data_IF_174910278336
#
_entry.id   IF_174910278336
#
_cell.length_a   1.000
_cell.length_b   1.000
_cell.length_c   1.000
_cell.angle_alpha   90.00
_cell.angle_beta   90.00
_cell.angle_gamma   90.00
#
_symmetry.space_group_name_H-M   'P 1'
#
loop_
_entity.id
_entity.type
_entity.pdbx_description
1 polymer ?
#
# COMPACT_ATOMS: atom_id res chain seq x y z
N UNK A 1 4.10 10.21 54.05
CA UNK A 1 4.22 9.37 52.73
C UNK A 1 3.14 9.21 51.42
N UNK A 2 2.01 9.84 51.89
CA UNK A 2 0.61 10.24 50.80
C UNK A 2 0.76 11.64 50.12
N UNK A 3 1.87 12.17 50.51
CA UNK A 3 2.41 13.65 49.82
C UNK A 3 3.51 13.15 48.69
N UNK A 4 4.25 12.10 48.15
CA UNK A 4 5.44 11.86 47.83
C UNK A 4 4.65 10.82 46.49
N UNK A 5 4.04 10.11 46.74
CA UNK A 5 2.88 9.30 45.91
C UNK A 5 1.69 9.86 44.90
N UNK A 6 1.11 11.54 45.37
CA UNK A 6 0.79 12.42 44.61
C UNK A 6 1.67 13.08 43.39
N UNK A 7 2.43 13.42 43.99
CA UNK A 7 3.56 14.04 43.02
C UNK A 7 3.95 13.32 41.79
N UNK A 8 4.41 12.01 42.43
CA UNK A 8 4.58 10.99 41.28
C UNK A 8 3.94 10.67 40.28
N UNK A 9 2.39 10.43 40.82
CA UNK A 9 1.45 10.32 39.72
C UNK A 9 1.10 11.27 38.79
N UNK A 10 1.26 12.35 39.42
CA UNK A 10 0.88 13.49 38.62
C UNK A 10 2.68 13.69 37.42
N UNK A 11 3.62 13.38 37.72
CA UNK A 11 4.39 13.37 36.97
C UNK A 11 4.46 12.28 36.31
N UNK A 12 4.02 10.75 36.53
CA UNK A 12 3.65 9.81 35.59
C UNK A 12 2.42 10.35 34.33
N UNK A 13 1.92 10.96 34.51
CA UNK A 13 0.34 11.47 34.14
C UNK A 13 0.97 12.45 33.31
N UNK A 14 2.01 13.91 33.35
CA UNK A 14 2.50 14.55 32.23
C UNK A 14 3.40 13.98 31.49
N UNK A 15 4.54 12.68 32.27
CA UNK A 15 5.27 12.18 30.88
C UNK A 15 4.25 11.25 29.93
N UNK A 16 3.44 10.67 30.27
CA UNK A 16 2.32 9.81 29.59
C UNK A 16 1.72 10.95 28.59
N UNK A 17 0.93 11.94 28.72
CA UNK A 17 0.70 12.98 27.66
C UNK A 17 2.12 13.80 26.85
N UNK A 18 3.10 13.95 27.04
CA UNK A 18 4.16 14.59 26.96
C UNK A 18 4.63 13.28 25.46
N UNK A 19 4.62 12.12 26.39
CA UNK A 19 5.29 11.02 25.15
C UNK A 19 4.00 10.58 24.27
N UNK A 20 2.98 11.03 24.58
CA UNK A 20 1.61 10.51 23.01
C UNK A 20 1.86 12.50 22.41
N UNK A 21 1.84 12.94 22.72
CA UNK A 21 1.78 14.47 22.08
C UNK A 21 3.46 14.17 21.14
N UNK A 22 4.58 13.87 21.49
CA UNK A 22 5.84 13.88 20.93
C UNK A 22 5.38 12.27 19.56
N UNK A 23 4.72 11.35 19.71
CA UNK A 23 4.36 10.15 18.71
C UNK A 23 3.64 10.94 17.85
N UNK A 24 2.13 11.98 18.12
CA UNK A 24 1.53 12.32 17.11
C UNK A 24 2.59 13.73 16.52
N UNK A 25 3.29 14.18 17.09
CA UNK A 25 3.55 14.99 15.68
C UNK A 25 4.76 14.56 15.12
N UNK A 26 5.35 13.77 15.87
CA UNK A 26 6.89 13.40 15.34
C UNK A 26 6.03 12.33 14.05
N UNK A 27 5.25 11.85 13.96
CA UNK A 27 4.60 10.89 12.92
C UNK A 27 3.89 11.80 11.92
N UNK A 28 3.24 12.83 12.29
CA UNK A 28 2.37 13.65 11.31
C UNK A 28 3.27 14.38 10.94
N UNK A 29 4.71 14.78 11.22
CA UNK A 29 5.60 15.52 10.28
C UNK A 29 5.97 14.51 9.20
N UNK A 30 6.35 13.52 9.91
CA UNK A 30 7.15 11.84 8.73
C UNK A 30 5.97 11.74 7.79
N UNK A 31 4.92 11.96 7.99
CA UNK A 31 3.56 11.77 7.26
C UNK A 31 4.05 12.97 6.13
N UNK A 32 3.44 14.25 6.59
CA UNK A 32 4.14 15.94 5.92
C UNK A 32 4.98 15.90 4.62
N UNK A 33 5.74 15.27 5.39
CA UNK A 33 7.63 15.30 4.51
C UNK A 33 7.66 14.67 3.92
N UNK A 34 6.84 13.15 3.86
CA UNK A 34 7.02 12.10 3.01
C UNK A 34 6.38 12.21 1.87
N UNK A 35 4.91 12.61 1.72
CA UNK A 35 4.00 13.67 1.50
C UNK A 35 4.61 14.21 -0.49
N UNK A 36 5.88 15.10 0.43
CA UNK A 36 6.28 16.16 -0.72
C UNK A 36 7.39 15.78 -1.50
N UNK A 37 7.98 14.16 -1.07
CA UNK A 37 9.48 13.86 -1.94
C UNK A 37 9.27 12.55 -2.63
N UNK A 38 9.81 12.46 -3.43
CA UNK A 38 10.16 11.18 -4.24
C UNK A 38 10.66 10.09 -3.17
N UNK A 39 9.74 8.96 -3.63
CA UNK A 39 10.23 7.81 -2.67
C UNK A 39 11.06 6.58 -3.22
N UNK A 40 12.13 6.74 -2.60
CA UNK A 40 13.55 5.69 -3.32
C UNK A 40 13.22 4.40 -2.11
N UNK A 41 12.80 4.75 -1.39
CA UNK A 41 12.60 3.36 -0.68
C UNK A 41 11.01 3.41 0.44
N UNK A 42 10.93 2.10 1.27
CA UNK A 42 9.52 1.82 1.82
C UNK A 42 10.13 0.96 2.68
N UNK A 43 9.33 0.97 4.06
CA UNK A 43 9.50 -0.69 4.95
C UNK A 43 9.54 -1.86 4.30
N UNK A 44 8.74 -2.09 3.15
CA UNK A 44 8.33 -2.96 2.46
C UNK A 44 10.11 -3.29 1.75
N UNK A 45 10.90 -2.56 1.11
CA UNK A 45 11.80 -2.72 0.29
C UNK A 45 12.85 -2.72 1.42
N UNK A 46 12.82 -2.12 2.85
CA UNK A 46 14.11 -2.46 3.77
C UNK A 46 13.85 -3.59 4.25
N UNK A 47 12.66 -4.29 4.78
CA UNK A 47 12.51 -5.63 4.79
C UNK A 47 12.69 -6.84 3.82
N UNK A 48 12.97 -6.44 3.04
CA UNK A 48 13.14 -7.51 1.53
C UNK A 48 14.54 -7.56 1.58
N UNK A 49 15.50 -6.15 1.97
CA UNK A 49 17.08 -6.60 2.07
C UNK A 49 17.22 -7.27 3.52
N UNK A 50 16.54 -7.19 5.06
CA UNK A 50 17.28 -7.08 5.56
C UNK A 50 17.01 -9.16 5.80
N UNK A 51 15.67 -9.44 5.29
CA UNK A 51 15.47 -10.69 4.39
C UNK A 51 16.65 -11.69 3.93
N UNK A 52 17.19 -10.64 3.21
CA UNK A 52 18.24 -11.30 2.23
C UNK A 52 19.38 -11.47 3.48
N UNK A 53 19.48 -10.61 4.17
CA UNK A 53 20.87 -11.45 5.02
C UNK A 53 20.72 -12.04 5.81
N UNK A 54 19.45 -12.46 6.39
CA UNK A 54 19.00 -13.87 7.09
C UNK A 54 18.53 -14.71 6.30
N UNK A 55 18.81 -15.17 4.95
CA UNK A 55 18.60 -16.35 4.14
C UNK A 55 19.88 -16.79 3.48
N UNK A 56 21.33 -16.07 3.69
CA UNK A 56 22.18 -16.49 3.45
C UNK A 56 22.36 -16.22 1.48
N UNK A 57 21.76 -15.94 1.11
CA UNK A 57 21.50 -15.87 -0.58
C UNK A 57 22.26 -14.49 -1.16
N UNK A 58 22.75 -13.45 -0.19
CA UNK A 58 23.46 -12.51 -0.74
C UNK A 58 22.73 -11.65 -0.81
N UNK A 59 22.91 -9.92 -0.09
CA UNK A 59 22.32 -9.06 -1.29
C UNK A 59 22.14 -8.96 -2.11
N UNK A 60 20.41 -8.66 -2.77
CA UNK A 60 19.76 -8.58 -4.35
C UNK A 60 19.14 -7.11 -4.00
N UNK A 61 19.85 -6.50 -5.09
CA UNK A 61 19.21 -4.55 -5.26
C UNK A 61 17.72 -4.92 -5.34
N UNK A 62 17.37 -4.24 -5.07
CA UNK A 62 15.64 -3.40 -5.04
C UNK A 62 15.79 -2.98 -6.74
N UNK A 63 15.07 -3.48 -7.66
CA UNK A 63 15.07 -2.58 -8.72
C UNK A 63 13.53 -1.47 -8.13
N UNK A 64 13.78 -0.78 -8.41
CA UNK A 64 12.42 0.63 -8.07
C UNK A 64 13.19 1.96 -8.89
N UNK A 65 12.20 2.76 -9.69
CA UNK A 65 12.66 3.74 -10.22
C UNK A 65 10.95 4.73 -9.78
N UNK A 66 10.95 5.58 -9.02
CA UNK A 66 10.75 6.68 -9.35
C UNK A 66 10.12 7.13 -10.13
N UNK A 67 8.57 7.58 -10.71
CA UNK A 67 7.98 7.89 -11.76
C UNK A 67 6.61 9.40 -11.20
N UNK A 68 6.95 10.06 -11.95
CA UNK A 68 5.75 11.79 -11.62
C UNK A 68 4.38 11.04 -12.72
N UNK A 69 3.68 11.68 -12.59
CA UNK A 69 1.85 11.36 -12.84
C UNK A 69 2.33 11.09 -14.11
N UNK A 70 2.69 12.23 -14.68
CA UNK A 70 2.63 12.54 -16.06
C UNK A 70 3.55 10.96 -17.19
N UNK A 71 4.36 10.54 -16.64
CA UNK A 71 4.50 9.62 -16.90
C UNK A 71 4.33 8.00 -16.63
N UNK A 72 3.31 8.26 -16.33
CA UNK A 72 2.25 6.73 -15.91
C UNK A 72 1.37 6.56 -16.32
N UNK A 73 0.67 5.59 -17.27
CA UNK A 73 -0.03 5.35 -18.04
C UNK A 73 -1.45 5.56 -17.23
N UNK A 74 -2.62 6.75 -17.79
CA UNK A 74 -3.72 6.30 -17.16
C UNK A 74 -4.27 4.71 -16.78
N UNK A 75 -3.74 4.24 -17.66
CA UNK A 75 -4.70 2.85 -17.50
C UNK A 75 -3.65 2.26 -16.05
N UNK A 76 -2.66 2.32 -15.57
CA UNK A 76 -1.94 1.97 -15.04
C UNK A 76 -2.70 2.65 -13.57
N UNK A 77 -3.32 3.23 -13.46
CA UNK A 77 -4.05 3.66 -12.17
C UNK A 77 -5.22 2.97 -12.48
N UNK A 78 -6.22 3.14 -13.49
CA UNK A 78 -7.39 2.73 -13.95
C UNK A 78 -7.33 1.20 -12.78
N UNK A 79 -6.28 0.68 -13.72
CA UNK A 79 -6.63 -0.60 -13.54
C UNK A 79 -6.21 -1.11 -11.71
N UNK A 80 -5.26 -0.13 -11.37
CA UNK A 80 -5.24 -0.58 -9.88
C UNK A 80 -6.55 -0.30 -8.98
N UNK A 81 -6.71 1.22 -9.02
CA UNK A 81 -8.17 1.10 -8.93
C UNK A 81 -8.98 0.34 -8.84
N UNK A 82 -9.71 -0.32 -9.88
CA UNK A 82 -10.25 -1.40 -10.11
C UNK A 82 -10.44 -2.78 -9.61
N UNK A 83 -9.00 -2.87 -9.68
CA UNK A 83 -8.71 -4.46 -8.79
C UNK A 83 -8.42 -4.23 -6.91
N UNK A 84 -7.92 -3.16 -6.93
CA UNK A 84 -7.86 -3.13 -5.18
C UNK A 84 -8.72 -1.95 -4.68
N UNK A 85 -9.81 -0.95 -5.34
CA UNK A 85 -10.15 -0.04 -4.70
C UNK A 85 -10.81 0.86 -5.17
N UNK A 86 -12.19 0.14 -6.08
CA UNK A 86 -13.21 0.64 -6.51
C UNK A 86 -13.42 2.21 -6.35
N UNK A 87 -14.02 2.26 -4.97
CA UNK A 87 -14.40 3.28 -4.68
C UNK A 87 -13.15 4.44 -3.56
N UNK A 88 -12.03 4.30 -4.42
CA UNK A 88 -10.82 5.05 -3.68
C UNK A 88 -11.18 6.27 -3.17
N UNK A 89 -11.52 7.08 -4.47
CA UNK A 89 -11.94 8.61 -4.32
C UNK A 89 -13.58 9.09 -3.81
N UNK A 90 -14.44 7.99 -3.39
CA UNK A 90 -15.35 8.27 -2.30
C UNK A 90 -15.61 8.10 -0.78
N UNK A 91 -14.15 7.32 -0.49
CA UNK A 91 -14.12 7.36 0.95
C UNK A 91 -12.67 8.26 1.46
N UNK A 92 -12.55 8.23 3.27
CA UNK A 92 -11.49 8.96 3.79
C UNK A 92 -10.86 7.68 4.14
N UNK A 93 -9.85 7.01 3.36
CA UNK A 93 -8.86 6.02 4.06
C UNK A 93 -9.91 4.66 4.29
N UNK A 94 -11.44 4.33 4.45
CA UNK A 94 -11.39 3.43 5.09
C UNK A 94 -13.38 3.18 4.28
N UNK A 95 -12.81 1.88 3.98
CA UNK A 95 -14.55 1.91 2.96
C UNK A 95 -14.93 0.93 3.48
N UNK A 96 -15.77 1.47 4.57
CA UNK A 96 -16.76 0.87 5.66
C UNK A 96 -17.51 -0.47 5.21
N UNK A 97 -18.12 -0.05 3.81
CA UNK A 97 -19.41 -1.55 3.50
C UNK A 97 -18.23 -2.74 3.33
N UNK A 98 -17.55 -2.44 2.39
CA UNK A 98 -16.32 -3.50 2.10
C UNK A 98 -15.52 -4.56 2.97
N UNK A 99 -15.92 -3.51 4.76
CA UNK A 99 -15.03 -4.47 5.95
C UNK A 99 -16.09 -4.12 6.23
N UNK A 100 -17.52 -4.03 6.43
CA UNK A 100 -18.54 -4.90 6.79
C UNK A 100 -19.20 -6.13 6.23
N UNK A 101 -19.30 -5.88 4.73
CA UNK A 101 -19.22 -7.18 3.47
C UNK A 101 -18.48 -8.08 4.21
N UNK A 102 -17.41 -7.79 4.32
CA UNK A 102 -16.04 -8.87 4.47
C UNK A 102 -16.09 -9.51 5.78
N UNK A 103 -16.75 -8.91 6.71
CA UNK A 103 -17.02 -9.62 8.40
C UNK A 103 -18.26 -10.58 8.09
N UNK A 104 -19.48 -9.92 7.13
CA UNK A 104 -20.75 -10.63 7.15
C UNK A 104 -20.04 -12.04 6.67
N UNK A 105 -19.42 -12.00 5.33
CA UNK A 105 -19.40 -13.26 4.48
C UNK A 105 -18.27 -14.25 5.45
N UNK A 106 -17.37 -13.84 6.10
CA UNK A 106 -16.40 -14.52 7.20
C UNK A 106 -17.29 -15.11 8.01
N UNK A 107 -18.15 -14.73 8.49
CA UNK A 107 -19.28 -15.19 9.52
C UNK A 107 -20.35 -16.13 8.88
N UNK A 108 -20.15 -16.03 7.51
CA UNK A 108 -21.16 -17.05 6.28
C UNK A 108 -19.93 -18.34 6.05
N UNK A 109 -18.86 -18.46 6.74
CA UNK A 109 -17.54 -19.29 6.04
C UNK A 109 -17.04 -18.95 4.63
N UNK A 110 -17.38 -18.18 3.98
CA UNK A 110 -16.26 -17.60 2.75
C UNK A 110 -15.42 -16.94 3.03
N UNK A 111 -14.30 -17.66 2.07
CA UNK A 111 -12.82 -16.88 2.29
C UNK A 111 -12.49 -14.83 2.66
N UNK A 112 -12.70 -14.41 3.72
CA UNK A 112 -12.34 -12.70 3.61
C UNK A 112 -11.51 -12.58 2.07
N UNK A 113 -12.43 -11.47 2.04
CA UNK A 113 -11.64 -10.78 0.57
C UNK A 113 -11.15 -9.99 0.88
N UNK A 114 -10.03 -9.06 0.48
CA UNK A 114 -9.51 -8.47 1.02
C UNK A 114 -10.31 -7.03 1.18
N UNK A 115 -10.45 -6.45 1.71
CA UNK A 115 -11.02 -4.97 2.18
C UNK A 115 -10.21 -4.02 2.83
N UNK A 116 -9.07 -3.98 2.85
CA UNK A 116 -7.93 -3.14 2.69
C UNK A 116 -8.11 -2.14 1.46
N UNK A 117 -8.18 -0.71 1.75
CA UNK A 117 -7.81 0.01 0.39
C UNK A 117 -6.40 0.68 0.14
N UNK A 118 -6.48 1.34 -0.85
CA UNK A 118 -5.10 1.34 -1.71
C UNK A 118 -4.72 2.80 -0.04
N UNK A 119 -5.39 3.46 0.23
CA UNK A 119 -4.91 4.34 1.88
C UNK A 119 -4.25 3.22 2.83
N UNK A 120 -4.60 1.97 3.13
CA UNK A 120 -4.34 1.65 4.26
C UNK A 120 -2.96 0.44 3.54
N UNK A 121 -3.18 0.68 2.19
CA UNK A 121 -2.10 -0.38 1.88
C UNK A 121 -0.69 0.61 1.76
N UNK A 122 -0.73 1.96 1.71
CA UNK A 122 0.17 3.24 1.28
C UNK A 122 0.60 3.03 2.80
N UNK A 123 -0.07 3.30 3.66
CA UNK A 123 -0.05 3.22 5.20
C UNK A 123 0.96 2.13 6.10
N UNK A 124 0.65 0.68 5.85
CA UNK A 124 1.45 -0.25 5.21
C UNK A 124 3.08 -0.45 5.08
N UNK A 125 2.86 -0.54 3.16
CA UNK A 125 4.37 -0.69 2.91
C UNK A 125 5.10 0.73 3.11
N UNK A 126 4.65 1.62 3.46
CA UNK A 126 5.45 2.48 4.21
C UNK A 126 6.11 2.84 5.19
N UNK A 127 4.88 2.70 6.27
CA UNK A 127 5.60 2.85 7.82
C UNK A 127 5.62 1.87 8.45
N UNK A 128 5.28 0.33 8.19
CA UNK A 128 5.18 -0.67 8.72
C UNK A 128 5.73 -2.37 7.97
N UNK A 129 5.62 -2.62 9.22
CA UNK A 129 6.26 -4.38 8.93
C UNK A 129 5.04 -5.08 8.14
N UNK A 130 5.71 -6.16 7.87
CA UNK A 130 4.75 -7.26 6.69
C UNK A 130 3.90 -8.40 8.13
N UNK A 131 4.42 -8.03 9.33
CA UNK A 131 3.82 -8.94 10.54
C UNK A 131 2.54 -8.86 10.58
N UNK A 132 2.03 -10.63 11.21
CA UNK A 132 0.12 -9.95 11.35
C UNK A 132 -0.40 -10.02 12.70
N UNK A 133 0.14 -8.58 13.28
CA UNK A 133 -0.63 -8.51 14.48
C UNK A 133 -1.62 -7.30 14.62
N UNK A 134 -2.81 -7.44 15.73
CA UNK A 134 -3.37 -6.30 16.04
C UNK A 134 -3.01 -5.03 16.09
N UNK A 135 -2.03 -5.55 17.06
CA UNK A 135 -1.33 -3.85 17.18
C UNK A 135 -0.74 -3.10 15.95
N UNK A 136 -0.19 -3.83 15.34
CA UNK A 136 0.29 -3.21 13.82
C UNK A 136 -0.86 -3.03 12.69
N UNK A 137 -2.00 -3.33 12.94
CA UNK A 137 -3.27 -2.99 12.10
C UNK A 137 -3.97 -1.58 12.79
N UNK A 138 -3.49 -1.39 14.03
CA UNK A 138 -3.83 -0.13 14.93
C UNK A 138 -3.09 1.12 14.09
N UNK A 139 -1.51 0.74 14.20
CA UNK A 139 -0.82 1.62 13.48
C UNK A 139 -1.26 1.97 12.04
N UNK A 140 -1.62 1.07 11.45
CA UNK A 140 -2.23 1.16 10.26
C UNK A 140 -2.89 2.05 9.21
N UNK A 141 -3.88 1.77 10.94
CA UNK A 141 -4.91 2.66 11.25
C UNK A 141 -4.49 4.07 11.45
N UNK A 142 -3.96 4.21 12.08
CA UNK A 142 -3.34 5.58 12.70
C UNK A 142 -2.99 6.01 11.24
N UNK A 143 -1.77 5.53 10.45
CA UNK A 143 -1.04 6.30 9.30
C UNK A 143 -2.10 6.13 8.19
N UNK A 144 -3.25 5.44 8.25
CA UNK A 144 -4.10 5.80 6.67
C UNK A 144 -4.83 7.23 7.31
N UNK A 145 -4.92 7.64 8.45
CA UNK A 145 -5.45 8.21 9.03
C UNK A 145 -5.02 9.87 8.33
N UNK A 146 -3.60 9.60 8.91
CA UNK A 146 -2.54 11.05 8.48
C UNK A 146 -2.30 11.25 7.05
N UNK A 147 -2.24 9.81 6.52
CA UNK A 147 -2.63 10.17 4.91
C UNK A 147 -3.10 10.64 4.29
N UNK A 148 -4.16 10.35 4.60
CA UNK A 148 -5.64 10.66 4.22
C UNK A 148 -5.72 12.40 4.55
N UNK A 149 -5.43 12.72 5.73
CA UNK A 149 -5.45 14.12 6.31
C UNK A 149 -4.80 15.29 5.97
N UNK A 150 -3.20 14.69 5.10
CA UNK A 150 -2.43 15.41 4.58
C UNK A 150 -2.31 15.47 3.12
N UNK A 151 -2.54 14.07 2.42
CA UNK A 151 -2.18 13.64 0.97
C UNK A 151 -3.47 14.11 -0.04
N UNK A 152 -3.16 14.35 -1.00
CA UNK A 152 -4.30 14.36 -1.88
C UNK A 152 -4.77 12.42 -2.26
N UNK A 153 -5.85 12.55 -2.97
CA UNK A 153 -6.07 11.17 -3.65
C UNK A 153 -4.86 10.85 -4.60
N UNK A 154 -4.79 11.79 -5.55
CA UNK A 154 -3.42 11.82 -6.45
C UNK A 154 -2.43 11.65 -5.69
N UNK A 155 -2.00 12.26 -4.53
CA UNK A 155 -0.72 12.23 -4.43
C UNK A 155 -0.50 10.46 -4.01
N UNK A 156 -1.75 10.20 -2.46
CA UNK A 156 -1.68 8.57 -2.18
C UNK A 156 -1.70 7.75 -3.40
N UNK A 157 -2.35 7.57 -4.49
CA UNK A 157 -2.27 6.54 -5.72
C UNK A 157 -1.01 6.87 -6.71
N UNK A 158 -0.44 8.12 -6.56
CA UNK A 158 0.68 8.61 -7.23
C UNK A 158 2.44 7.22 -6.57
N UNK A 159 1.92 7.29 -5.02
CA UNK A 159 2.79 6.84 -4.26
C UNK A 159 2.42 5.58 -4.08
N UNK A 160 1.50 4.71 -3.89
CA UNK A 160 1.18 3.57 -4.05
C UNK A 160 1.50 2.68 -5.51
N UNK A 161 1.83 3.19 -6.73
CA UNK A 161 2.10 3.15 -8.06
C UNK A 161 3.49 2.99 -8.00
N UNK A 162 4.01 3.61 -6.93
CA UNK A 162 5.78 3.89 -7.01
C UNK A 162 6.13 2.59 -5.78
N UNK A 163 5.68 2.34 -4.88
CA UNK A 163 5.98 1.88 -3.93
C UNK A 163 5.77 0.28 -3.95
N UNK A 164 4.57 0.05 -4.68
CA UNK A 164 3.79 -1.69 -4.74
C UNK A 164 5.10 -2.25 -5.27
N UNK A 165 4.44 -3.48 -4.76
CA UNK A 165 5.44 -4.73 -4.79
C UNK A 165 5.16 -5.24 -6.22
N UNK A 166 5.65 -5.81 -7.21
CA UNK A 166 5.10 -6.60 -8.51
C UNK A 166 5.92 -7.93 -8.52
N UNK A 167 6.88 -8.17 -7.94
CA UNK A 167 7.96 -9.41 -7.91
C UNK A 167 9.06 -9.42 -6.84
N UNK A 168 9.49 -10.44 -7.18
CA UNK A 168 10.82 -10.42 -5.90
C UNK A 168 12.09 -9.33 -6.37
N UNK A 169 12.20 -8.76 -5.27
CA UNK A 169 12.53 -7.39 -5.38
C UNK A 169 12.41 -6.67 -6.20
N UNK A 170 11.42 -6.40 -6.64
CA UNK A 170 10.87 -5.55 -8.21
C UNK A 170 9.65 -4.68 -7.34
N UNK A 171 10.04 -3.31 -7.48
CA UNK A 171 9.23 -2.50 -7.03
C UNK A 171 8.74 -0.89 -8.15
N UNK A 172 6.88 -0.98 -7.59
CA UNK A 172 6.54 0.52 -8.06
C UNK A 172 6.42 -0.08 -9.69
N UNK A 173 5.76 0.68 -10.69
CA UNK A 173 5.30 0.56 -12.15
C UNK A 173 6.41 0.58 -13.31
N UNK A 174 7.27 1.55 -13.11
CA UNK A 174 8.02 1.72 -14.01
C UNK A 174 9.27 0.61 -13.97
N UNK A 175 9.69 0.06 -13.05
CA UNK A 175 10.28 -1.23 -12.95
C UNK A 175 10.15 -2.09 -13.32
N UNK A 176 8.62 -2.31 -12.50
CA UNK A 176 7.52 -3.75 -13.44
C UNK A 176 7.26 -3.55 -14.83
N UNK A 177 7.46 -2.36 -15.38
CA UNK A 177 6.57 -2.31 -17.16
C UNK A 177 8.26 -2.40 -17.32
N UNK A 178 9.39 -2.42 -17.20
CA UNK A 178 10.10 -2.34 -18.33
C UNK A 178 10.50 -3.69 -17.93
N UNK A 179 10.58 -4.66 -16.82
CA UNK A 179 10.75 -5.67 -16.39
C UNK A 179 10.20 -6.58 -17.37
N UNK A 180 9.24 -6.18 -16.94
CA UNK A 180 7.64 -7.49 -18.05
C UNK A 180 7.27 -7.05 -19.74
N UNK A 181 7.91 -6.27 -19.78
CA UNK A 181 7.23 -5.64 -21.34
C UNK A 181 8.38 -4.83 -22.01
N UNK A 182 9.59 -4.41 -21.06
CA UNK A 182 10.44 -3.57 -21.63
C UNK A 182 10.09 -2.54 -22.64
N UNK A 183 9.13 -1.59 -21.71
CA UNK A 183 8.64 -0.49 -21.98
C UNK A 183 8.82 0.53 -20.94
N UNK A 184 8.30 1.78 -21.08
CA UNK A 184 8.02 2.30 -19.83
C UNK A 184 6.54 2.66 -19.44
N UNK A 185 6.65 3.12 -18.24
CA UNK A 185 5.30 2.93 -17.31
C UNK A 185 4.24 3.99 -18.38
N UNK A 186 4.80 4.88 -18.91
CA UNK A 186 4.03 5.77 -19.81
C UNK A 186 3.12 5.08 -20.68
N UNK A 187 3.92 4.12 -21.44
CA UNK A 187 3.03 3.18 -22.76
C UNK A 187 2.95 1.54 -22.62
N UNK A 188 2.40 1.69 -21.54
CA UNK A 188 1.82 0.25 -21.23
C UNK A 188 0.34 0.81 -21.46
N UNK A 189 -0.39 -0.36 -21.96
CA UNK A 189 -1.61 -0.45 -22.46
C UNK A 189 -3.05 -1.00 -21.50
N UNK A 190 -3.84 -1.26 -21.31
CA UNK A 190 -4.67 -1.75 -20.75
C UNK A 190 -5.19 -2.89 -19.99
N UNK A 191 -4.25 -3.62 -21.24
CA UNK A 191 -4.10 -5.36 -21.07
C UNK A 191 -3.23 -5.21 -20.50
N UNK A 192 -1.81 -5.05 -20.44
CA UNK A 192 -1.14 -4.54 -19.27
C UNK A 192 -1.05 -4.57 -18.09
N UNK A 193 -1.59 -3.16 -17.93
CA UNK A 193 -1.95 -2.36 -16.62
C UNK A 193 -2.56 -3.57 -15.61
N UNK A 194 -4.06 -4.44 -16.67
CA UNK A 194 -4.43 -5.38 -15.83
C UNK A 194 -3.96 -6.70 -15.50
N UNK A 195 -3.23 -6.80 -16.09
CA UNK A 195 -2.14 -8.26 -16.16
C UNK A 195 -1.29 -7.61 -14.96
N UNK A 196 -0.67 -6.89 -14.62
CA UNK A 196 0.34 -5.82 -13.70
C UNK A 196 -0.75 -6.18 -12.36
N UNK A 197 -1.91 -5.20 -12.53
CA UNK A 197 -3.25 -5.10 -11.17
C UNK A 197 -3.52 -6.61 -10.53
N UNK A 198 -3.46 -7.54 -11.66
CA UNK A 198 -4.08 -8.98 -11.19
C UNK A 198 -2.62 -9.92 -10.71
N UNK A 199 -1.67 -9.22 -10.62
CA UNK A 199 -0.34 -9.80 -9.57
C UNK A 199 -0.08 -9.32 -7.69
N UNK A 200 -1.06 -8.27 -8.18
CA UNK A 200 -0.59 -7.12 -6.72
C UNK A 200 -1.17 -7.92 -5.40
N UNK A 201 -2.29 -9.17 -5.08
CA UNK A 201 -2.83 -10.04 -4.19
C UNK A 201 -1.54 -10.72 -3.30
N UNK A 202 -0.67 -11.72 -4.49
CA UNK A 202 0.79 -11.78 -4.27
C UNK A 202 1.49 -11.94 -5.71
N UNK A 203 2.88 -11.33 -5.96
CA UNK A 203 3.14 -11.01 -6.71
C UNK A 203 4.65 -11.80 -6.72
N UNK A 204 4.78 -12.62 -6.02
CA UNK A 204 5.81 -13.61 -6.19
C UNK A 204 5.28 -14.72 -6.61
N UNK A 205 4.15 -15.23 -5.72
CA UNK A 205 3.25 -16.36 -7.01
C UNK A 205 2.70 -15.95 -7.59
N UNK A 206 2.11 -14.78 -8.07
CA UNK A 206 1.61 -14.52 -9.67
C UNK A 206 2.58 -13.29 -10.10
N UNK A 207 2.80 -14.55 -11.02
CA UNK A 207 4.23 -14.16 -11.95
C UNK A 207 3.24 -13.71 -13.46
N UNK A 208 3.82 -12.09 -13.83
CA UNK A 208 3.22 -11.89 -15.01
C UNK A 208 3.60 -11.93 -16.29
N UNK A 209 4.74 -12.64 -16.49
CA UNK A 209 5.59 -13.05 -17.89
C UNK A 209 5.42 -14.46 -17.58
N UNK A 210 4.27 -15.49 -16.74
CA UNK A 210 4.05 -16.90 -16.72
C UNK A 210 2.61 -16.69 -16.23
N UNK A 211 1.22 -15.98 -16.95
CA UNK A 211 0.53 -15.57 -16.06
C UNK A 211 -0.72 -17.22 -15.94
N UNK A 212 -0.87 -17.73 -14.70
CA UNK A 212 -1.46 -18.45 -14.93
C UNK A 212 -2.97 -18.43 -15.21
N UNK A 213 -4.10 -19.28 -15.77
CA UNK A 213 -5.47 -19.04 -15.94
C UNK A 213 -6.28 -18.46 -14.82
N UNK A 214 -6.04 -18.32 -13.38
CA UNK A 214 -6.76 -17.34 -12.52
C UNK A 214 -5.94 -15.91 -13.05
N UNK A 215 -5.10 -15.78 -13.05
CA UNK A 215 -4.22 -14.12 -13.36
C UNK A 215 -4.71 -13.92 -14.90
N UNK A 216 -5.17 -14.84 -15.54
CA UNK A 216 -5.58 -14.06 -16.69
C UNK A 216 -7.10 -13.92 -17.06
N UNK A 217 -8.15 -14.73 -16.17
CA UNK A 217 -9.15 -14.72 -15.87
C UNK A 217 -9.27 -13.26 -15.01
N UNK A 218 -8.47 -13.14 -13.63
CA UNK A 218 -8.65 -11.63 -13.25
C UNK A 218 -8.19 -10.66 -14.11
N UNK A 219 -7.07 -10.92 -15.17
CA UNK A 219 -6.93 -9.52 -15.95
C UNK A 219 -8.40 -9.53 -16.64
N UNK A 220 -9.13 -10.34 -17.01
CA UNK A 220 -10.41 -9.68 -18.02
C UNK A 220 -11.17 -9.01 -16.78
N UNK A 221 -11.33 -9.57 -15.82
CA UNK A 221 -12.61 -8.91 -14.73
C UNK A 221 -11.80 -7.35 -14.13
N UNK A 222 -10.63 -7.33 -14.06
CA UNK A 222 -10.46 -6.19 -14.13
C UNK A 222 -10.94 -5.08 -15.25
N UNK A 223 -10.33 -5.61 -16.57
CA UNK A 223 -10.74 -4.80 -17.61
C UNK A 223 -12.04 -4.51 -17.96
N UNK A 224 -13.13 -5.08 -17.47
CA UNK A 224 -14.59 -5.09 -17.25
C UNK A 224 -15.20 -4.11 -16.03
N UNK A 225 -13.95 -4.46 -14.89
CA UNK A 225 -14.51 -3.28 -14.17
C UNK A 225 -14.14 -1.65 -14.81
N UNK A 226 -13.21 -1.71 -15.18
CA UNK A 226 -12.48 -0.33 -15.33
C UNK A 226 -13.33 0.22 -16.77
N UNK A 227 -13.86 -0.68 -17.90
CA UNK A 227 -15.07 -0.22 -18.64
C UNK A 227 -16.66 0.55 -17.64
N UNK A 228 -16.83 -0.48 -16.14
CA UNK A 228 -17.94 -0.02 -15.89
C UNK A 228 -17.63 1.04 -14.98
N UNK A 229 -16.53 1.65 -14.68
CA UNK A 229 -16.18 2.89 -13.45
C UNK A 229 -15.50 4.23 -14.65
N UNK A 230 -16.09 3.80 -15.88
CA UNK A 230 -15.73 4.90 -16.90
C UNK A 230 -14.23 5.31 -17.27
N UNK A 231 -13.21 4.37 -16.94
CA UNK A 231 -11.96 4.48 -17.67
C UNK A 231 -11.61 3.75 -18.86
N UNK A 232 -12.23 3.43 -19.29
CA UNK A 232 -11.84 2.73 -21.00
C UNK A 232 -12.65 3.87 -22.02
#
# INVERSE_FOLDING_TARGET
MAKKKTSLAKTLKKAIIYSGLFFVMSTASIVLLVGLLPLNTSSFMLQQHLADFNDDKGFTPIKQNWVDEENVSPYLFSAIIAAEDQLFFQHHGFDFNSIYSAIKNSASGKKLRGASTISQQVAKNLFLSSSRSLWRKGLEAWFTLLIELFWSKQRILLVYVNIAQFGDHLFGVQAASKHYYGIPAKSVSSEQAALLAASLPNPIRFKVNNPSHYMLSKQQWILEQMRNLNFL
#
